data_IF_489591934036
#
_entry.id   IF_489591934036
#
_cell.length_a   1.000
_cell.length_b   1.000
_cell.length_c   1.000
_cell.angle_alpha   90.00
_cell.angle_beta   90.00
_cell.angle_gamma   90.00
#
_symmetry.space_group_name_H-M   'P 1'
#
loop_
_entity.id
_entity.type
_entity.pdbx_description
1 polymer ?
#
# COMPACT_ATOMS: atom_id res chain seq x y z
N UNK A 1 5.22 25.35 27.44
CA UNK A 1 5.75 26.42 26.63
C UNK A 1 8.14 26.40 27.62
N UNK A 2 7.97 25.70 28.20
CA UNK A 2 9.30 25.35 29.13
C UNK A 2 9.91 24.58 29.15
N UNK A 3 8.84 23.35 29.26
CA UNK A 3 9.48 21.55 29.15
C UNK A 3 9.56 21.12 27.56
N UNK A 4 8.69 22.06 26.44
CA UNK A 4 9.13 21.98 25.02
C UNK A 4 10.71 22.48 24.63
N UNK A 5 11.41 23.14 25.07
CA UNK A 5 12.39 23.87 25.02
C UNK A 5 13.62 22.95 25.52
N UNK A 6 13.15 22.23 27.05
CA UNK A 6 14.07 21.41 27.90
C UNK A 6 13.90 20.00 26.42
N UNK A 7 12.99 19.78 25.60
CA UNK A 7 12.99 18.42 25.38
C UNK A 7 13.96 18.53 23.74
N UNK A 8 13.75 20.26 23.57
CA UNK A 8 14.86 19.96 22.35
C UNK A 8 16.07 20.11 22.39
N UNK A 9 16.29 20.88 23.96
CA UNK A 9 17.88 20.85 23.99
C UNK A 9 18.46 19.44 24.14
N UNK A 10 17.43 18.42 24.67
CA UNK A 10 18.10 16.88 24.73
C UNK A 10 18.59 16.33 23.21
N UNK A 11 17.32 16.65 22.47
CA UNK A 11 17.07 15.88 21.39
C UNK A 11 18.59 16.62 20.38
N UNK A 12 18.98 17.99 20.67
CA UNK A 12 19.96 18.31 19.89
C UNK A 12 21.53 18.39 20.55
N UNK A 13 21.39 17.10 21.81
CA UNK A 13 22.67 16.64 22.42
C UNK A 13 22.69 15.24 21.95
N UNK A 14 22.13 15.03 21.24
CA UNK A 14 21.81 13.46 21.26
C UNK A 14 22.51 13.01 19.17
N UNK A 15 23.16 14.42 18.53
CA UNK A 15 23.08 14.28 17.07
C UNK A 15 24.38 15.00 16.70
N UNK A 16 25.42 14.99 17.89
CA UNK A 16 26.57 15.60 17.53
C UNK A 16 27.18 14.32 16.84
N UNK A 17 28.08 13.73 15.86
CA UNK A 17 28.95 12.97 15.69
C UNK A 17 30.49 12.73 16.25
N UNK A 18 30.99 11.83 16.76
CA UNK A 18 32.10 11.93 17.42
C UNK A 18 33.16 12.09 16.35
N UNK A 19 34.25 13.17 16.78
CA UNK A 19 35.32 13.23 15.86
C UNK A 19 36.37 11.92 15.79
N UNK A 20 37.33 11.40 15.70
CA UNK A 20 37.70 10.71 15.03
C UNK A 20 39.49 11.10 16.13
N UNK A 21 39.84 10.43 16.98
CA UNK A 21 41.14 10.92 17.62
C UNK A 21 42.13 10.51 16.90
N UNK A 22 43.14 11.40 16.86
CA UNK A 22 44.37 11.69 16.42
C UNK A 22 45.83 11.75 17.61
N UNK A 23 46.39 10.82 17.62
CA UNK A 23 47.41 10.02 18.67
C UNK A 23 48.25 11.49 18.32
N UNK A 24 48.75 12.48 19.57
CA UNK A 24 49.85 13.37 19.22
C UNK A 24 50.73 13.11 20.42
N UNK A 25 51.72 12.27 20.35
CA UNK A 25 52.59 11.88 21.17
C UNK A 25 53.63 13.06 20.80
N UNK A 26 53.81 13.84 21.96
CA UNK A 26 54.62 14.84 21.78
C UNK A 26 55.82 14.24 22.58
N UNK A 27 57.47 14.70 22.14
CA UNK A 27 58.58 14.88 23.02
C UNK A 27 58.79 15.44 23.47
N UNK A 28 59.82 15.20 24.97
CA UNK A 28 60.13 16.26 25.50
C UNK A 28 61.20 17.38 25.47
N UNK A 29 61.68 18.71 25.78
CA UNK A 29 62.49 19.37 25.67
C UNK A 29 63.35 18.54 26.97
N UNK A 30 64.69 19.27 27.07
CA UNK A 30 65.33 20.37 27.13
C UNK A 30 66.85 20.46 27.57
N UNK A 31 67.81 21.43 26.75
CA UNK A 31 69.12 21.53 26.90
C UNK A 31 70.39 21.55 26.80
N UNK A 32 71.64 21.51 26.99
CA UNK A 32 72.45 22.14 25.53
C UNK A 32 74.01 21.95 25.89
N UNK A 33 74.62 21.94 24.46
CA UNK A 33 76.45 21.70 24.71
C UNK A 33 76.69 21.83 23.49
N UNK A 34 77.04 23.34 23.38
CA UNK A 34 78.68 23.59 22.50
C UNK A 34 79.55 22.81 21.53
N UNK A 35 80.38 23.26 20.24
CA UNK A 35 80.33 23.14 19.22
C UNK A 35 81.63 22.95 18.08
N UNK A 36 81.68 22.10 17.51
CA UNK A 36 83.42 22.05 16.30
C UNK A 36 82.88 21.30 15.05
N UNK A 37 83.41 22.56 13.78
CA UNK A 37 84.31 21.68 12.87
C UNK A 37 84.19 20.98 12.28
N UNK A 38 83.20 20.97 10.94
CA UNK A 38 84.58 20.61 9.80
C UNK A 38 83.66 19.92 8.18
N UNK A 39 84.28 20.69 7.16
CA UNK A 39 84.72 20.82 5.84
C UNK A 39 83.68 19.61 5.10
N UNK A 40 82.82 20.83 4.17
CA UNK A 40 83.64 20.34 3.03
C UNK A 40 83.31 18.94 2.12
N UNK A 41 82.37 18.88 0.81
CA UNK A 41 82.45 18.33 -0.70
C UNK A 41 80.93 17.89 -1.14
N UNK A 42 81.17 18.70 -2.22
CA UNK A 42 80.56 17.97 -3.47
C UNK A 42 79.27 17.16 -3.66
N UNK A 43 77.74 17.53 -4.06
CA UNK A 43 77.64 17.10 -5.62
C UNK A 43 77.71 15.74 -6.00
N UNK A 44 76.79 15.21 -6.50
CA UNK A 44 76.17 14.58 -7.52
C UNK A 44 74.55 14.49 -7.47
N UNK A 45 74.17 15.09 -8.81
CA UNK A 45 72.73 15.08 -9.96
C UNK A 45 72.23 13.76 -9.94
N UNK A 46 71.33 13.84 -9.20
CA UNK A 46 69.97 12.32 -9.90
C UNK A 46 68.86 13.02 -10.44
N UNK A 47 68.45 13.95 -11.85
CA UNK A 47 67.33 14.42 -12.09
C UNK A 47 66.40 13.42 -11.77
N UNK A 48 65.72 12.71 -11.25
CA UNK A 48 64.55 12.48 -11.22
C UNK A 48 63.09 13.10 -12.04
N UNK A 49 63.02 12.81 -13.48
CA UNK A 49 61.56 13.53 -14.27
C UNK A 49 60.69 13.63 -13.30
N UNK A 50 59.99 14.29 -13.18
CA UNK A 50 58.55 14.67 -12.75
C UNK A 50 57.55 14.27 -13.31
N UNK A 51 56.56 13.03 -13.81
CA UNK A 51 55.26 12.85 -14.26
C UNK A 51 54.69 14.07 -14.49
N UNK A 52 54.00 14.04 -15.09
CA UNK A 52 53.20 15.42 -15.96
C UNK A 52 52.01 14.86 -15.03
N UNK A 53 51.70 15.58 -14.03
CA UNK A 53 50.10 15.62 -13.47
C UNK A 53 49.00 15.11 -14.50
N UNK A 54 48.46 13.86 -14.11
CA UNK A 54 47.23 13.56 -15.58
C UNK A 54 45.97 15.21 -14.88
N UNK A 55 45.71 15.54 -16.13
CA UNK A 55 44.67 16.30 -16.20
C UNK A 55 43.54 15.44 -16.42
N UNK A 56 42.74 15.66 -15.15
CA UNK A 56 41.23 15.00 -14.81
C UNK A 56 40.53 15.68 -15.68
N UNK A 57 39.85 15.59 -17.09
CA UNK A 57 38.94 15.81 -17.98
C UNK A 57 37.67 15.84 -16.91
N UNK A 58 37.00 17.12 -17.26
CA UNK A 58 35.52 16.68 -16.86
C UNK A 58 35.01 15.71 -17.16
N UNK A 59 33.76 14.76 -16.81
CA UNK A 59 33.11 14.00 -17.48
C UNK A 59 32.25 14.54 -18.27
N UNK A 60 32.60 14.15 -19.46
CA UNK A 60 31.37 14.34 -20.83
C UNK A 60 30.06 14.07 -19.91
N UNK A 61 29.31 15.28 -19.42
CA UNK A 61 27.55 15.24 -19.67
C UNK A 61 27.05 14.25 -21.31
N UNK A 62 27.44 13.00 -20.65
CA UNK A 62 26.77 12.11 -21.58
C UNK A 62 24.90 13.07 -21.30
N UNK A 63 24.36 13.65 -22.67
CA UNK A 63 22.84 14.07 -22.37
C UNK A 63 22.33 12.44 -22.83
N UNK A 64 22.25 12.25 -21.96
CA UNK A 64 20.84 10.84 -22.12
C UNK A 64 19.78 11.51 -22.69
N UNK A 65 19.31 11.22 -23.87
CA UNK A 65 18.26 11.57 -24.38
C UNK A 65 17.25 11.42 -23.63
N UNK A 66 16.13 12.04 -23.06
CA UNK A 66 14.66 11.99 -22.39
C UNK A 66 14.07 10.77 -23.62
N UNK A 67 14.51 9.40 -22.95
CA UNK A 67 13.95 8.77 -23.44
C UNK A 67 12.72 8.40 -22.27
N UNK A 68 11.96 9.21 -21.76
CA UNK A 68 10.68 9.03 -21.22
C UNK A 68 10.03 8.05 -21.38
N UNK A 69 9.09 7.86 -23.03
CA UNK A 69 8.74 7.22 -23.10
C UNK A 69 8.87 5.31 -23.44
N UNK A 70 10.18 5.51 -23.99
CA UNK A 70 11.18 3.68 -23.41
C UNK A 70 11.22 3.75 -22.04
N UNK A 71 12.03 4.47 -21.49
CA UNK A 71 11.69 4.04 -19.87
C UNK A 71 10.42 3.76 -19.63
N UNK A 72 9.06 4.40 -19.42
CA UNK A 72 8.17 4.62 -19.26
C UNK A 72 7.57 3.35 -19.69
N UNK A 73 7.45 3.01 -20.95
CA UNK A 73 7.04 1.62 -21.65
C UNK A 73 7.35 0.60 -20.58
N UNK A 74 8.95 0.42 -20.98
CA UNK A 74 9.49 -0.70 -19.92
C UNK A 74 8.53 -0.87 -18.17
N UNK A 75 8.85 0.20 -17.36
CA UNK A 75 7.93 0.30 -16.50
C UNK A 75 6.70 0.09 -16.30
N UNK A 76 5.89 0.24 -17.06
CA UNK A 76 4.34 -0.08 -16.99
C UNK A 76 4.28 -1.54 -17.43
N UNK A 77 4.95 -1.79 -18.29
CA UNK A 77 5.18 -3.22 -18.49
C UNK A 77 5.37 -4.21 -17.56
N UNK A 78 6.79 -4.09 -16.58
CA UNK A 78 6.54 -4.75 -15.32
C UNK A 78 5.61 -4.64 -14.23
N UNK A 79 5.14 -3.11 -14.35
CA UNK A 79 3.93 -3.12 -13.22
C UNK A 79 2.70 -4.09 -13.82
N UNK A 80 1.99 -4.43 -15.08
CA UNK A 80 1.39 -5.18 -15.34
C UNK A 80 1.61 -6.47 -14.66
N UNK A 81 3.10 -7.43 -15.81
CA UNK A 81 3.25 -8.48 -15.14
C UNK A 81 3.31 -8.83 -13.47
N UNK A 82 3.60 -7.30 -12.71
CA UNK A 82 3.34 -7.93 -11.18
C UNK A 82 2.47 -7.86 -10.61
N UNK A 83 1.11 -7.35 -11.53
CA UNK A 83 -0.50 -7.60 -11.20
C UNK A 83 -0.49 -8.96 -11.78
N UNK A 84 -0.30 -9.67 -12.87
CA UNK A 84 0.08 -11.12 -13.50
C UNK A 84 0.48 -11.83 -12.81
N UNK A 85 1.11 -11.53 -11.82
CA UNK A 85 2.01 -12.70 -10.22
C UNK A 85 2.81 -13.31 -11.35
N UNK A 86 3.59 -12.44 -12.48
CA UNK A 86 4.62 -12.88 -12.65
C UNK A 86 6.27 -12.22 -12.43
N UNK A 87 6.03 -11.94 -10.73
CA UNK A 87 7.39 -10.83 -10.79
C UNK A 87 8.43 -11.34 -10.17
N UNK A 88 8.86 -12.75 -10.47
CA UNK A 88 9.91 -13.66 -10.61
C UNK A 88 10.34 -13.30 -11.87
N UNK A 89 10.12 -12.80 -12.91
CA UNK A 89 11.13 -12.70 -13.99
C UNK A 89 11.68 -11.17 -13.97
N UNK A 90 11.42 -10.51 -12.79
CA UNK A 90 11.89 -8.98 -12.91
C UNK A 90 12.93 -8.39 -12.34
N UNK A 91 14.13 -7.94 -12.80
CA UNK A 91 14.94 -7.30 -12.21
C UNK A 91 14.44 -6.30 -11.24
N UNK A 92 14.50 -6.48 -10.66
CA UNK A 92 14.11 -5.29 -9.22
C UNK A 92 14.94 -3.74 -9.52
N UNK A 93 16.37 -4.34 -9.53
CA UNK A 93 17.76 -3.33 -9.31
C UNK A 93 17.39 -2.33 -11.10
N UNK A 94 16.96 -3.22 -11.76
CA UNK A 94 16.60 -2.31 -13.33
C UNK A 94 15.51 -1.38 -13.55
N UNK A 95 14.25 -1.72 -12.48
CA UNK A 95 13.38 -1.54 -12.78
C UNK A 95 13.95 -0.29 -11.48
N UNK A 96 13.86 -0.24 -10.27
CA UNK A 96 14.32 0.76 -9.56
C UNK A 96 15.57 2.10 -10.24
N UNK A 97 16.21 1.74 -10.41
CA UNK A 97 17.28 2.34 -11.25
C UNK A 97 16.50 3.16 -12.60
N UNK A 98 15.77 2.42 -13.27
CA UNK A 98 15.30 3.49 -14.58
C UNK A 98 14.00 4.38 -13.53
N UNK A 99 12.98 3.80 -12.61
CA UNK A 99 12.20 4.77 -11.73
C UNK A 99 12.92 6.01 -11.10
N UNK A 100 14.24 5.47 -10.53
CA UNK A 100 14.99 6.52 -9.82
C UNK A 100 15.25 7.68 -11.22
N UNK A 101 16.07 7.10 -12.58
CA UNK A 101 16.45 8.36 -13.25
C UNK A 101 15.49 9.34 -13.94
N UNK A 102 14.21 8.37 -13.90
CA UNK A 102 12.90 8.78 -14.21
C UNK A 102 12.44 10.71 -12.95
N UNK A 103 12.43 10.52 -12.24
CA UNK A 103 12.34 11.22 -10.98
C UNK A 103 13.47 11.80 -11.17
N UNK A 104 14.97 12.01 -11.53
CA UNK A 104 16.11 12.51 -11.26
C UNK A 104 15.67 13.29 -12.50
N UNK A 105 15.52 13.00 -13.42
CA UNK A 105 15.36 13.77 -14.25
C UNK A 105 13.98 14.80 -15.00
N UNK A 106 13.24 15.09 -13.36
CA UNK A 106 12.34 16.00 -13.16
C UNK A 106 11.29 15.41 -14.05
N UNK A 107 11.22 13.82 -13.80
CA UNK A 107 9.95 13.77 -14.77
C UNK A 107 8.75 12.90 -13.34
N UNK A 108 9.11 13.26 -12.19
CA UNK A 108 8.22 12.44 -11.53
C UNK A 108 6.35 12.91 -11.66
N UNK A 109 6.09 14.12 -11.90
CA UNK A 109 4.32 13.97 -12.25
C UNK A 109 3.89 13.37 -13.01
N UNK A 110 4.27 13.49 -14.28
CA UNK A 110 4.26 11.84 -15.66
C UNK A 110 4.42 10.68 -15.31
N UNK A 111 5.22 10.19 -14.06
CA UNK A 111 5.58 8.93 -13.80
C UNK A 111 4.58 8.76 -12.91
N UNK A 112 4.20 9.60 -11.68
CA UNK A 112 2.75 9.19 -10.64
C UNK A 112 1.72 9.47 -11.66
N UNK A 113 1.29 10.41 -12.54
CA UNK A 113 0.33 10.00 -13.52
C UNK A 113 0.14 8.94 -14.09
N UNK A 114 1.29 8.13 -14.73
CA UNK A 114 0.80 7.32 -15.78
C UNK A 114 1.26 5.93 -14.13
N UNK A 115 1.47 5.87 -13.24
CA UNK A 115 1.25 4.90 -12.12
C UNK A 115 -0.08 4.72 -12.16
N UNK A 116 -1.09 5.55 -12.13
CA UNK A 116 -2.25 6.21 -11.81
C UNK A 116 -2.98 5.28 -12.41
N UNK A 117 -2.92 5.61 -14.00
CA UNK A 117 -3.56 5.43 -14.96
C UNK A 117 -3.16 3.54 -15.09
N UNK A 118 -2.70 3.22 -15.20
CA UNK A 118 -2.22 1.68 -15.40
C UNK A 118 -2.26 0.94 -14.01
N UNK A 119 -2.70 1.48 -12.52
CA UNK A 119 -3.60 1.10 -11.55
C UNK A 119 -4.93 0.87 -11.98
N UNK A 120 -5.14 2.18 -12.31
CA UNK A 120 -6.54 2.38 -12.59
C UNK A 120 -7.37 1.36 -13.55
N UNK A 121 -6.35 1.22 -14.79
CA UNK A 121 -6.56 0.09 -15.74
C UNK A 121 -6.71 -1.22 -15.00
N UNK A 122 -6.06 -1.77 -14.55
CA UNK A 122 -5.91 -2.74 -14.27
C UNK A 122 -7.09 -3.29 -12.85
N UNK A 123 -7.57 -2.19 -12.01
CA UNK A 123 -8.89 -2.26 -11.14
C UNK A 123 -9.67 -2.74 -11.83
N UNK A 124 -9.81 -1.69 -13.06
CA UNK A 124 -11.27 -1.41 -13.83
C UNK A 124 -11.31 -2.95 -14.50
N UNK A 125 -10.60 -3.47 -14.91
CA UNK A 125 -10.44 -4.78 -15.75
C UNK A 125 -10.78 -6.34 -14.54
N UNK A 126 -10.24 -5.97 -13.40
CA UNK A 126 -10.72 -6.95 -12.57
C UNK A 126 -11.94 -6.69 -12.01
N UNK A 127 -12.85 -5.35 -11.45
CA UNK A 127 -13.85 -5.01 -11.01
C UNK A 127 -14.53 -5.95 -12.12
N UNK A 128 -14.59 -5.55 -13.38
CA UNK A 128 -15.27 -6.08 -14.58
C UNK A 128 -15.88 -7.96 -14.82
N UNK A 129 -13.99 -8.42 -14.97
CA UNK A 129 -13.81 -9.65 -15.01
C UNK A 129 -13.54 -10.50 -13.95
N UNK A 130 -14.16 -10.05 -13.17
CA UNK A 130 -13.67 -11.30 -11.55
C UNK A 130 -15.02 -10.63 -10.45
N UNK A 131 -15.33 -9.29 -10.48
CA UNK A 131 -15.90 -9.38 -9.70
C UNK A 131 -17.51 -8.95 -9.76
N UNK A 132 -17.72 -8.40 -11.04
CA UNK A 132 -19.29 -8.39 -11.71
C UNK A 132 -19.48 -10.07 -11.90
N UNK A 133 -19.08 -10.63 -12.32
CA UNK A 133 -18.62 -11.59 -12.73
C UNK A 133 -19.21 -12.66 -11.20
N UNK A 134 -18.62 -12.54 -10.49
CA UNK A 134 -18.99 -13.04 -9.32
C UNK A 134 -19.89 -12.54 -8.80
N UNK A 135 -20.71 -11.25 -8.65
CA UNK A 135 -21.64 -10.74 -8.61
C UNK A 135 -23.46 -11.62 -9.22
N UNK A 136 -23.19 -11.75 -10.65
CA UNK A 136 -24.13 -12.24 -11.64
C UNK A 136 -24.18 -13.70 -11.11
N UNK A 137 -23.29 -14.66 -10.55
CA UNK A 137 -23.11 -16.10 -10.44
C UNK A 137 -23.87 -16.54 -8.75
N UNK A 138 -23.52 -15.19 -8.07
CA UNK A 138 -24.39 -15.53 -6.42
C UNK A 138 -25.80 -14.85 -6.46
N UNK A 139 -26.54 -13.45 -7.60
CA UNK A 139 -27.41 -13.18 -7.58
C UNK A 139 -28.54 -14.34 -8.73
N UNK A 140 -27.94 -14.86 -9.15
CA UNK A 140 -28.54 -16.00 -10.17
C UNK A 140 -29.84 -17.25 -9.46
N UNK A 141 -29.58 -16.56 -8.25
CA UNK A 141 -30.31 -17.96 -7.41
C UNK A 141 -31.99 -16.81 -7.17
N UNK A 142 -32.07 -15.90 -7.45
CA UNK A 142 -33.01 -15.39 -6.64
C UNK A 142 -34.43 -14.58 -7.80
N UNK A 143 -34.22 -14.76 -8.95
CA UNK A 143 -34.91 -14.02 -10.00
C UNK A 143 -36.32 -14.94 -10.30
N UNK A 144 -36.19 -16.06 -10.13
CA UNK A 144 -37.16 -16.82 -10.57
C UNK A 144 -38.48 -16.97 -9.94
N UNK A 145 -38.66 -16.32 -8.53
CA UNK A 145 -39.98 -16.92 -7.88
C UNK A 145 -39.96 -15.34 -6.32
N UNK A 146 -41.27 -14.81 -7.04
CA UNK A 146 -42.13 -13.88 -6.20
C UNK A 146 -41.96 -12.41 -6.14
N UNK A 147 -42.76 -12.68 -7.40
CA UNK A 147 -43.69 -10.96 -7.62
C UNK A 147 -44.57 -11.63 -7.95
N UNK A 148 -45.14 -12.42 -6.65
CA UNK A 148 -46.83 -12.12 -6.43
C UNK A 148 -47.46 -12.49 -4.90
N UNK A 149 -48.17 -11.76 -4.50
CA UNK A 149 -48.53 -12.14 -3.61
C UNK A 149 -48.29 -12.12 -1.91
N UNK A 150 -48.87 -11.37 -0.85
CA UNK A 150 -48.60 -11.58 0.50
C UNK A 150 -49.50 -13.12 0.81
N UNK A 151 -49.04 -14.10 1.46
CA UNK A 151 -50.10 -14.78 2.63
C UNK A 151 -49.55 -16.08 2.66
N UNK A 152 -49.43 -16.56 3.80
CA UNK A 152 -49.22 -18.00 3.69
C UNK A 152 -47.93 -18.75 4.29
N UNK A 153 -48.09 -18.94 5.37
CA UNK A 153 -47.29 -20.07 6.34
C UNK A 153 -46.26 -20.88 5.34
N UNK A 154 -44.96 -20.54 5.15
CA UNK A 154 -44.80 -21.94 4.67
C UNK A 154 -43.07 -21.96 5.15
N UNK A 155 -42.73 -23.14 5.93
CA UNK A 155 -41.83 -23.49 6.30
C UNK A 155 -40.72 -24.05 5.16
N UNK A 156 -39.73 -22.79 5.17
CA UNK A 156 -38.51 -22.71 4.65
C UNK A 156 -37.94 -24.19 4.75
N UNK A 157 -37.84 -25.46 4.02
CA UNK A 157 -36.68 -26.54 4.70
C UNK A 157 -35.62 -25.64 4.59
N UNK A 158 -34.79 -26.27 5.23
CA UNK A 158 -33.30 -26.47 5.87
C UNK A 158 -31.77 -25.86 4.31
N UNK A 159 -32.69 -26.21 3.39
CA UNK A 159 -31.75 -26.32 1.71
C UNK A 159 -32.19 -24.98 1.04
N UNK A 160 -32.41 -23.66 0.81
CA UNK A 160 -33.15 -22.67 0.44
C UNK A 160 -31.52 -21.61 1.19
N UNK A 161 -31.80 -21.65 2.32
CA UNK A 161 -30.60 -21.18 3.35
C UNK A 161 -29.36 -21.20 3.15
N UNK A 162 -28.88 -22.49 3.19
CA UNK A 162 -27.42 -23.15 3.04
C UNK A 162 -27.11 -22.31 1.88
N UNK A 163 -27.63 -22.91 0.76
CA UNK A 163 -27.15 -22.44 -0.82
C UNK A 163 -26.73 -20.85 -0.87
N UNK A 164 -27.71 -20.02 -0.03
CA UNK A 164 -27.47 -18.58 0.07
C UNK A 164 -26.40 -18.17 1.18
N UNK A 165 -25.79 -19.04 1.90
CA UNK A 165 -24.77 -18.95 2.49
C UNK A 165 -23.45 -18.94 1.85
N UNK A 166 -23.68 -20.34 1.23
CA UNK A 166 -22.38 -20.48 0.16
C UNK A 166 -22.08 -19.48 -0.72
N UNK A 167 -23.19 -18.95 -1.56
CA UNK A 167 -22.90 -18.21 -2.68
C UNK A 167 -22.59 -16.95 -1.85
N UNK A 168 -23.04 -16.31 -0.78
CA UNK A 168 -22.46 -14.75 -0.32
C UNK A 168 -21.18 -14.86 0.46
N UNK A 169 -20.41 -16.05 0.64
CA UNK A 169 -19.03 -16.69 1.53
C UNK A 169 -18.38 -17.13 0.28
N UNK A 170 -18.68 -17.24 -0.92
CA UNK A 170 -18.08 -17.29 -2.58
C UNK A 170 -17.73 -16.15 -2.94
N UNK A 171 -18.72 -15.01 -3.02
CA UNK A 171 -18.47 -13.76 -3.27
C UNK A 171 -17.70 -12.83 -2.43
N UNK A 172 -17.64 -13.17 -1.27
CA UNK A 172 -16.64 -12.69 -0.64
C UNK A 172 -15.70 -13.15 -0.28
N UNK A 173 -15.12 -14.49 -0.97
CA UNK A 173 -13.76 -14.87 -0.92
C UNK A 173 -12.54 -14.42 -2.06
N UNK A 174 -13.80 -14.07 -3.20
CA UNK A 174 -13.35 -13.04 -4.82
C UNK A 174 -13.10 -12.01 -4.41
N UNK A 175 -13.65 -11.06 -3.55
CA UNK A 175 -13.35 -9.52 -3.43
C UNK A 175 -11.93 -10.17 -1.94
N UNK A 176 -11.78 -10.52 -1.44
CA UNK A 176 -10.54 -10.84 -0.45
C UNK A 176 -9.51 -11.53 -1.00
N UNK A 177 -9.49 -12.05 -2.43
CA UNK A 177 -8.53 -12.99 -3.16
C UNK A 177 -7.96 -11.67 -3.84
N UNK A 178 -9.31 -10.93 -4.86
CA UNK A 178 -8.67 -9.55 -5.40
C UNK A 178 -7.97 -8.68 -4.49
N UNK A 179 -8.65 -8.29 -3.18
CA UNK A 179 -7.62 -7.45 -2.12
C UNK A 179 -6.10 -8.06 -1.89
N UNK A 180 -6.15 -9.51 -1.96
CA UNK A 180 -4.80 -9.62 -1.41
C UNK A 180 -3.65 -9.50 -2.52
N UNK A 181 -4.18 -9.97 -3.55
CA UNK A 181 -3.46 -10.00 -4.40
C UNK A 181 -2.95 -8.33 -5.07
N UNK A 182 -4.20 -7.50 -4.77
CA UNK A 182 -3.45 -6.23 -5.02
C UNK A 182 -2.59 -5.29 -3.94
N UNK A 183 -2.73 -5.80 -3.07
CA UNK A 183 -2.24 -5.16 -1.85
C UNK A 183 -0.61 -5.72 -1.57
N UNK A 184 -0.71 -7.46 -2.20
CA UNK A 184 0.63 -7.73 -2.13
C UNK A 184 1.87 -7.42 -4.00
N UNK A 185 0.81 -6.97 -4.68
CA UNK A 185 1.50 -5.82 -5.91
C UNK A 185 1.66 -4.81 -5.25
N UNK A 186 0.94 -4.07 -5.06
CA UNK A 186 1.56 -2.87 -4.41
C UNK A 186 2.70 -2.52 -3.53
N UNK A 187 2.62 -3.81 -2.55
CA UNK A 187 4.13 -3.81 -2.08
C UNK A 187 5.37 -3.61 -2.41
N UNK A 188 5.65 -4.54 -3.41
CA UNK A 188 6.09 -4.46 -4.73
C UNK A 188 6.84 -3.17 -5.74
N UNK A 189 5.51 -2.92 -6.42
CA UNK A 189 5.42 -1.41 -6.55
C UNK A 189 5.76 -0.13 -6.30
N UNK A 190 5.80 -0.18 -4.65
CA UNK A 190 6.09 0.84 -3.48
C UNK A 190 7.54 0.45 -3.83
N UNK A 191 7.96 -0.62 -3.79
CA UNK A 191 9.31 -0.68 -3.07
C UNK A 191 10.17 -0.45 -4.83
N UNK A 192 9.87 -0.65 -5.74
CA UNK A 192 10.51 -0.57 -6.81
C UNK A 192 10.13 1.38 -7.35
N UNK A 193 9.11 1.80 -6.90
CA UNK A 193 8.68 3.59 -7.11
C UNK A 193 9.38 4.25 -5.39
N UNK A 194 10.24 3.27 -4.52
CA UNK A 194 10.50 4.61 -3.43
C UNK A 194 11.13 5.47 -3.58
N UNK A 195 11.86 5.53 -4.75
CA UNK A 195 12.51 7.02 -4.54
C UNK A 195 11.80 8.04 -4.99
N UNK A 196 10.28 7.49 -6.12
CA UNK A 196 9.61 8.92 -6.16
C UNK A 196 8.64 9.31 -5.18
N UNK A 197 7.99 8.27 -3.78
CA UNK A 197 7.60 8.47 -2.88
C UNK A 197 8.62 9.24 -2.39
N UNK A 198 10.10 9.47 -2.13
CA UNK A 198 10.18 10.46 -0.89
C UNK A 198 11.09 11.75 -1.58
N UNK A 199 10.99 11.45 -2.80
CA UNK A 199 11.33 13.04 -3.45
C UNK A 199 10.58 13.41 -4.74
N UNK A 200 9.63 12.97 -4.96
CA UNK A 200 7.94 13.76 -5.79
C UNK A 200 7.01 13.76 -4.88
N UNK A 201 6.47 12.30 -4.14
CA UNK A 201 5.38 12.76 -3.69
C UNK A 201 4.76 13.40 -2.35
N UNK A 202 6.43 12.95 -1.48
CA UNK A 202 6.18 14.01 -0.51
C UNK A 202 6.39 15.61 -0.35
N UNK A 203 7.26 16.13 -1.12
CA UNK A 203 7.31 17.29 -1.31
C UNK A 203 6.14 17.75 -2.15
N UNK A 204 5.17 17.16 -3.43
CA UNK A 204 4.30 17.71 -4.05
C UNK A 204 3.11 17.37 -3.35
N UNK A 205 3.10 16.83 -2.15
CA UNK A 205 1.91 16.80 -1.26
C UNK A 205 0.72 15.70 -2.10
N UNK A 206 1.23 15.15 -2.84
CA UNK A 206 0.27 14.06 -3.90
C UNK A 206 0.74 12.20 -2.84
N UNK A 207 -0.37 11.48 -3.24
CA UNK A 207 -0.63 10.17 -2.24
C UNK A 207 0.71 9.88 -2.33
N UNK A 208 0.89 8.69 -1.96
CA UNK A 208 1.86 7.96 -2.00
C UNK A 208 1.82 6.61 -2.71
N UNK A 209 2.74 5.63 -3.54
CA UNK A 209 2.27 5.24 -4.30
C UNK A 209 1.00 3.83 -3.66
N UNK A 210 1.72 3.38 -2.26
CA UNK A 210 0.41 2.28 -1.93
C UNK A 210 -1.16 3.01 -1.01
N UNK A 211 -0.45 4.38 -0.87
CA UNK A 211 -2.13 5.18 -0.56
C UNK A 211 -2.97 5.36 -1.92
N UNK A 212 -2.17 5.75 -2.58
CA UNK A 212 -2.73 5.78 -4.36
C UNK A 212 -3.21 4.68 -4.50
N UNK A 213 -2.85 3.17 -4.04
CA UNK A 213 -3.01 2.05 -4.84
C UNK A 213 -4.70 1.64 -3.93
N UNK A 214 -4.24 2.19 -2.25
CA UNK A 214 -6.08 1.74 -1.62
C UNK A 214 -6.60 3.17 -2.38
N UNK A 215 -6.79 4.11 -2.58
CA UNK A 215 -7.36 5.11 -2.83
C UNK A 215 -8.19 4.74 -4.02
N UNK A 216 -7.70 3.54 -4.99
CA UNK A 216 -8.19 3.40 -6.36
C UNK A 216 -9.13 1.77 -5.70
N UNK A 217 -8.55 0.83 -5.50
CA UNK A 217 -8.86 -0.14 -4.81
C UNK A 217 -10.48 0.28 -3.95
N UNK A 218 -10.27 1.20 -3.39
CA UNK A 218 -12.17 2.22 -2.66
C UNK A 218 -12.80 2.27 -4.08
N UNK A 219 -12.28 3.36 -4.54
CA UNK A 219 -12.99 3.91 -5.56
C UNK A 219 -13.76 3.28 -6.93
N UNK A 220 -12.60 2.06 -6.87
CA UNK A 220 -12.88 1.32 -8.53
C UNK A 220 -13.12 0.12 -8.31
N UNK A 221 -13.58 -0.87 -6.98
CA UNK A 221 -14.07 -1.70 -6.72
C UNK A 221 -14.82 -1.71 -5.64
N UNK A 222 -14.20 -1.04 -4.21
CA UNK A 222 -15.50 -1.34 -3.20
C UNK A 222 -16.94 -0.61 -3.23
N UNK A 223 -16.85 1.11 -3.88
CA UNK A 223 -17.41 1.99 -3.91
C UNK A 223 -17.75 2.17 -5.65
N UNK A 224 -17.65 0.81 -6.31
CA UNK A 224 -18.63 1.03 -7.56
C UNK A 224 -20.26 0.49 -6.95
N UNK A 225 -21.03 1.19 -7.73
CA UNK A 225 -22.50 1.20 -7.42
C UNK A 225 -23.41 0.32 -7.27
N UNK A 226 -22.69 -1.07 -8.11
CA UNK A 226 -23.69 -2.16 -7.84
C UNK A 226 -22.76 -3.60 -6.73
N UNK A 227 -21.09 -3.24 -7.07
CA UNK A 227 -20.59 -3.84 -5.70
C UNK A 227 -21.10 -3.44 -4.62
N UNK A 228 -21.00 -2.48 -4.25
CA UNK A 228 -20.86 -1.42 -2.60
C UNK A 228 -22.15 -2.19 -2.47
N UNK A 229 -23.45 -1.91 -3.53
CA UNK A 229 -24.72 -2.58 -2.90
C UNK A 229 -24.42 -4.33 -2.62
N UNK A 230 -24.75 -5.44 -3.25
CA UNK A 230 -24.42 -6.18 -3.33
C UNK A 230 -23.48 -6.78 -1.72
N UNK A 231 -22.19 -5.88 -1.79
CA UNK A 231 -21.19 -5.95 -0.61
C UNK A 231 -22.60 -6.30 0.83
N UNK A 232 -22.54 -4.53 0.69
CA UNK A 232 -23.46 -4.45 2.15
C UNK A 232 -24.31 -5.77 2.66
N UNK A 233 -25.20 -5.77 0.99
CA UNK A 233 -26.49 -7.04 1.33
C UNK A 233 -25.66 -8.34 1.83
N UNK A 234 -24.45 -8.85 1.23
CA UNK A 234 -24.18 -10.04 1.68
C UNK A 234 -23.75 -9.97 3.15
N UNK A 235 -23.31 -9.07 3.23
CA UNK A 235 -22.43 -9.02 4.61
C UNK A 235 -23.69 -9.36 5.81
N UNK A 236 -24.70 -8.24 5.52
CA UNK A 236 -25.90 -8.10 6.52
C UNK A 236 -26.80 -9.38 6.41
N UNK A 237 -26.55 -10.04 5.22
CA UNK A 237 -27.49 -11.75 5.15
C UNK A 237 -26.68 -12.92 5.71
N UNK A 238 -25.18 -12.69 5.69
CA UNK A 238 -24.51 -13.31 6.39
C UNK A 238 -24.82 -13.69 7.83
N UNK A 239 -25.00 -12.49 8.17
CA UNK A 239 -24.58 -12.38 9.70
C UNK A 239 -26.31 -12.39 10.21
N UNK A 240 -27.00 -12.28 9.17
CA UNK A 240 -29.10 -12.24 10.13
C UNK A 240 -29.02 -14.75 9.84
N UNK A 241 -27.92 -14.98 8.94
CA UNK A 241 -27.95 -16.50 8.88
C UNK A 241 -27.51 -16.89 9.89
N UNK A 242 -26.18 -16.12 10.27
CA UNK A 242 -25.75 -16.89 11.93
C UNK A 242 -26.48 -16.41 12.84
N UNK A 243 -27.39 -15.66 12.63
CA UNK A 243 -28.62 -15.02 13.90
C UNK A 243 -29.22 -16.02 13.71
N UNK A 244 -29.85 -16.79 13.00
CA UNK A 244 -30.71 -17.39 12.67
C UNK A 244 -30.07 -18.89 12.92
N UNK A 245 -28.70 -19.09 13.46
CA UNK A 245 -28.44 -20.35 13.60
C UNK A 245 -27.74 -21.06 12.47
N UNK A 246 -27.47 -20.75 11.41
CA UNK A 246 -26.84 -21.80 10.02
C UNK A 246 -25.56 -21.18 10.73
N UNK A 247 -24.91 -22.00 9.93
CA UNK A 247 -23.12 -22.39 10.07
C UNK A 247 -22.59 -21.19 8.84
N UNK A 248 -21.82 -19.94 9.23
CA UNK A 248 -21.14 -19.47 8.19
C UNK A 248 -19.93 -19.27 8.14
N UNK A 249 -18.92 -18.74 7.35
CA UNK A 249 -17.24 -18.60 7.54
C UNK A 249 -17.21 -17.38 8.31
N UNK A 250 -16.67 -17.24 9.29
CA UNK A 250 -16.85 -15.92 10.15
C UNK A 250 -15.26 -15.55 9.87
N UNK A 251 -14.53 -16.40 9.25
CA UNK A 251 -13.20 -16.01 8.92
C UNK A 251 -12.57 -14.60 7.88
N UNK A 252 -13.79 -15.50 6.50
CA UNK A 252 -13.92 -14.36 5.28
C UNK A 252 -14.66 -12.78 6.09
N UNK A 253 -15.58 -13.44 6.84
CA UNK A 253 -16.63 -12.39 7.42
C UNK A 253 -15.80 -11.22 8.04
N UNK A 254 -14.93 -11.60 8.88
CA UNK A 254 -13.91 -10.59 9.69
C UNK A 254 -12.54 -10.11 8.32
N UNK A 255 -12.45 -11.01 7.62
CA UNK A 255 -11.35 -10.47 6.56
C UNK A 255 -11.98 -9.12 5.70
N UNK A 256 -12.90 -9.73 5.22
CA UNK A 256 -13.70 -8.83 4.32
C UNK A 256 -14.30 -7.06 5.11
N UNK A 257 -14.41 -7.29 6.51
CA UNK A 257 -14.75 -6.34 7.70
C UNK A 257 -13.57 -5.51 7.57
N UNK A 258 -12.50 -6.39 8.16
CA UNK A 258 -11.08 -5.90 8.17
C UNK A 258 -10.87 -5.00 6.54
N UNK A 259 -10.98 -5.11 5.56
CA UNK A 259 -10.94 -4.49 4.20
C UNK A 259 -10.99 -2.90 4.71
N UNK A 260 -12.96 -3.15 4.48
CA UNK A 260 -13.37 -2.25 4.91
C UNK A 260 -12.62 -1.22 6.37
N UNK A 261 -11.96 -1.54 6.88
CA UNK A 261 -11.46 -0.43 8.16
C UNK A 261 -10.17 -0.11 7.77
N UNK A 262 -9.66 -0.97 6.33
CA UNK A 262 -7.90 -0.28 6.15
C UNK A 262 -8.55 0.93 4.90
N UNK A 263 -9.73 0.78 4.22
CA UNK A 263 -10.03 1.78 3.54
C UNK A 263 -10.36 3.18 4.11
N UNK A 264 -9.93 4.57 3.68
CA UNK A 264 -10.69 5.87 4.14
C UNK A 264 -11.66 6.02 3.55
N UNK A 265 -12.34 7.26 3.63
CA UNK A 265 -12.59 8.53 2.62
C UNK A 265 -12.04 9.52 2.68
N UNK A 266 -12.54 10.04 1.53
CA UNK A 266 -11.79 11.37 0.89
C UNK A 266 -12.02 12.36 2.93
N UNK A 267 -12.76 12.13 3.88
CA UNK A 267 -12.84 12.47 5.04
C UNK A 267 -12.36 12.06 6.12
N UNK A 268 -11.44 11.32 6.05
CA UNK A 268 -10.42 10.68 6.93
C UNK A 268 -10.99 9.73 7.75
N UNK A 269 -12.77 9.14 6.83
CA UNK A 269 -13.42 8.21 7.95
C UNK A 269 -13.23 6.65 7.22
N UNK A 270 -13.13 5.17 7.62
CA UNK A 270 -12.91 4.38 7.37
C UNK A 270 -14.46 4.49 6.77
N UNK A 271 -14.22 2.97 5.19
CA UNK A 271 -15.26 2.75 4.31
C UNK A 271 -16.28 1.76 5.46
N UNK A 272 -15.65 1.50 6.53
CA UNK A 272 -16.71 0.51 7.08
C UNK A 272 -17.62 1.39 7.83
N UNK A 273 -17.01 2.23 8.78
CA UNK A 273 -17.98 3.53 9.08
C UNK A 273 -18.87 4.35 8.70
N UNK A 274 -18.50 4.37 7.11
CA UNK A 274 -19.46 5.10 6.19
C UNK A 274 -20.37 4.55 5.56
N UNK A 275 -20.09 3.27 5.03
CA UNK A 275 -20.81 2.56 3.97
C UNK A 275 -21.47 0.92 4.58
N UNK A 276 -21.24 0.57 5.70
CA UNK A 276 -21.55 -0.37 6.41
C UNK A 276 -22.16 -0.78 7.81
N UNK A 277 -21.29 0.36 8.82
CA UNK A 277 -21.74 0.50 10.08
C UNK A 277 -23.18 0.80 10.11
N UNK A 278 -23.39 2.10 9.61
CA UNK A 278 -24.78 2.71 9.79
C UNK A 278 -25.87 1.53 9.78
N UNK A 279 -25.73 0.95 8.47
CA UNK A 279 -27.05 0.15 7.71
C UNK A 279 -26.83 -1.43 8.93
N UNK A 280 -25.77 -1.53 9.30
CA UNK A 280 -25.60 -2.75 10.06
C UNK A 280 -26.28 -2.33 11.65
N UNK A 281 -25.81 -1.18 11.95
CA UNK A 281 -26.66 -0.88 13.38
C UNK A 281 -28.19 -0.72 13.58
N UNK A 282 -28.49 -0.30 12.27
CA UNK A 282 -30.03 0.22 11.72
C UNK A 282 -30.62 -1.23 11.31
N UNK A 283 -30.13 -2.35 10.70
CA UNK A 283 -30.68 -3.94 10.71
C UNK A 283 -30.58 -4.13 12.08
N UNK A 284 -29.80 -4.41 13.17
CA UNK A 284 -29.42 -5.13 13.78
C UNK A 284 -30.49 -4.34 14.91
N UNK A 285 -30.98 -3.39 15.36
CA UNK A 285 -31.89 -2.26 16.37
C UNK A 285 -33.15 -3.39 15.80
N UNK A 286 -33.63 -3.20 14.88
CA UNK A 286 -34.78 -3.83 14.62
C UNK A 286 -35.10 -5.39 14.56
N UNK A 287 -33.58 -6.09 14.27
CA UNK A 287 -34.15 -7.34 14.70
C UNK A 287 -34.23 -7.57 16.38
N UNK A 288 -32.72 -6.62 17.04
CA UNK A 288 -33.37 -7.16 18.34
C UNK A 288 -34.63 -6.72 19.12
N UNK A 289 -35.14 -5.79 18.73
CA UNK A 289 -36.64 -4.83 18.73
C UNK A 289 -37.64 -5.86 18.65
N UNK A 290 -37.82 -6.87 17.76
CA UNK A 290 -38.59 -7.92 16.91
C UNK A 290 -38.13 -9.37 18.40
N UNK A 291 -37.56 -9.46 18.16
CA UNK A 291 -36.51 -10.51 19.41
C UNK A 291 -37.38 -10.52 20.12
N UNK A 292 -37.12 -9.23 21.08
CA UNK A 292 -37.21 -8.92 22.31
C UNK A 292 -38.55 -8.78 22.58
N UNK A 293 -39.63 -8.34 21.58
CA UNK A 293 -40.90 -8.97 21.72
C UNK A 293 -41.53 -9.82 22.08
N UNK A 294 -40.91 -10.63 20.62
CA UNK A 294 -41.29 -12.36 20.79
C UNK A 294 -40.96 -13.10 21.90
N UNK A 295 -39.26 -12.44 22.93
CA UNK A 295 -38.93 -13.22 23.95
C UNK A 295 -40.22 -12.93 25.17
N UNK A 296 -40.51 -11.51 25.39
CA UNK A 296 -41.45 -11.26 26.24
C UNK A 296 -42.72 -11.81 26.21
N UNK A 297 -43.64 -12.19 24.59
CA UNK A 297 -44.82 -12.20 24.45
C UNK A 297 -44.64 -14.42 24.82
N UNK A 298 -43.54 -14.77 24.68
CA UNK A 298 -43.29 -16.27 24.86
C UNK A 298 -42.72 -16.78 25.92
N UNK A 299 -41.92 -15.97 26.75
CA UNK A 299 -41.47 -16.29 28.22
C UNK A 299 -42.16 -16.03 28.85
N UNK A 300 -43.54 -15.71 29.50
CA UNK A 300 -44.29 -15.72 30.65
C UNK A 300 -44.76 -16.93 31.10
N UNK A 301 -44.09 -16.77 31.68
CA UNK A 301 -44.52 -17.73 32.83
C UNK A 301 -45.25 -18.25 34.27
N UNK A 302 -45.92 -19.07 33.34
CA UNK A 302 -47.11 -19.65 33.76
C UNK A 302 -46.24 -21.03 34.31
#
# INVERSE_FOLDING_TARGET
>A
KERERESERRTRRAREPERPEQDSGEPPGDTPGEPAAASRRQSNMSLQQRRPKGKIRPPRRTTTQDNFGESWERLSQAIREIHRMNAAQLSFEELYRTAYNMVLHKQGEKLHAGIRDVLTQYLDEVAEKTVVAAIAVSSAGTDASDAASPSGSTAVGPGGDAGSAARGTEFLKVLNQAWSQHTTCLFMIRDILMYMDLYYAKPCNVPQVYELGLDLFRDRIVRLPKLKRHLIYTLLKQIQLERDGEVIDRGVLKSVTHILLQLLDGAGKTVYRTDFEEEFLKVSEDFYRVEGQKLVDSCDAS
#
